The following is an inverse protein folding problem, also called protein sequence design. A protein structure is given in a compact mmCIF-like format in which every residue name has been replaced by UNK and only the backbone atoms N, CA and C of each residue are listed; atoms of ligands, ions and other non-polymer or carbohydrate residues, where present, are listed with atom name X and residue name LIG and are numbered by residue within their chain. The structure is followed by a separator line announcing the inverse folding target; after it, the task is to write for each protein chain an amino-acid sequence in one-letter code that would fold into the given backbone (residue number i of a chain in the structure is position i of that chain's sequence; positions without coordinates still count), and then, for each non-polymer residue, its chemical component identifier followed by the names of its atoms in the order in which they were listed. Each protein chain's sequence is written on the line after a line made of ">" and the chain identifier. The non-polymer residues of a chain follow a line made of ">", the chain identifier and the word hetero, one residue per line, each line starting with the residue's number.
data_IF_510166596051
#
_entry.id   IF_510166596051
#
_cell.length_a   1.000
_cell.length_b   1.000
_cell.length_c   1.000
_cell.angle_alpha   90.00
_cell.angle_beta   90.00
_cell.angle_gamma   90.00
#
_symmetry.space_group_name_H-M   'P 1'
#
loop_
_entity.id
_entity.type
_entity.pdbx_description
1 polymer ?
#
# COMPACT_ATOMS: atom_id res chain seq x y z
N UNK A 1 6.85 23.58 4.77
CA UNK A 1 6.17 22.39 4.55
C UNK A 1 6.43 21.39 5.13
N UNK A 2 5.02 20.61 5.58
CA UNK A 2 5.09 19.67 6.51
C UNK A 2 5.46 18.17 5.81
N UNK A 3 6.63 17.71 6.08
CA UNK A 3 6.66 16.73 4.42
C UNK A 3 6.28 15.57 4.65
N UNK A 4 5.24 15.42 5.46
CA UNK A 4 4.08 14.28 6.60
C UNK A 4 2.74 14.71 6.49
N UNK A 5 2.53 14.61 4.93
CA UNK A 5 1.03 14.52 4.35
C UNK A 5 0.96 13.06 4.07
N UNK A 6 -0.14 12.85 4.58
CA UNK A 6 -0.78 11.72 4.46
C UNK A 6 -1.13 11.00 3.21
N UNK A 7 -1.69 12.31 2.23
CA UNK A 7 -1.26 11.57 0.90
C UNK A 7 -0.16 11.00 -0.24
N UNK A 8 1.00 11.94 0.43
CA UNK A 8 2.24 10.93 0.25
C UNK A 8 2.72 9.88 0.78
N UNK A 9 2.11 9.65 2.00
CA UNK A 9 2.37 8.52 2.53
C UNK A 9 1.79 7.34 2.06
N UNK A 10 0.19 7.62 1.85
CA UNK A 10 -0.56 6.71 0.49
C UNK A 10 0.44 6.17 -0.43
N UNK A 11 0.74 7.26 -1.18
CA UNK A 11 1.06 6.97 -2.43
C UNK A 11 2.39 6.02 -2.34
N UNK A 12 3.14 6.44 -1.96
CA UNK A 12 4.32 5.69 -1.19
C UNK A 12 4.28 4.16 -1.06
N UNK A 13 2.86 4.06 0.00
CA UNK A 13 2.59 2.68 0.53
C UNK A 13 2.19 1.65 -0.56
N UNK A 14 1.60 2.68 -1.71
CA UNK A 14 0.79 1.81 -2.77
C UNK A 14 2.03 1.10 -3.46
N UNK A 15 3.27 1.87 -3.82
CA UNK A 15 4.43 1.60 -4.78
C UNK A 15 4.72 1.03 -4.36
N UNK A 16 5.10 0.29 -2.75
CA UNK A 16 6.36 -0.33 -2.07
C UNK A 16 5.08 -1.50 -2.52
N UNK A 17 4.04 -1.90 -2.00
CA UNK A 17 3.00 -3.16 -2.56
C UNK A 17 3.11 -3.47 -3.84
N UNK A 18 2.99 -2.49 -4.78
CA UNK A 18 2.87 -2.48 -6.46
C UNK A 18 4.25 -3.56 -6.55
N UNK A 19 5.61 -3.07 -5.99
CA UNK A 19 6.90 -3.29 -6.47
C UNK A 19 6.63 -5.12 -5.83
N UNK A 20 6.42 -5.17 -4.51
CA UNK A 20 6.72 -6.52 -3.44
C UNK A 20 5.63 -7.21 -3.77
N UNK A 21 4.38 -6.90 -4.09
CA UNK A 21 3.34 -7.98 -4.81
C UNK A 21 4.02 -7.97 -5.95
N UNK A 22 3.96 -7.71 -6.98
CA UNK A 22 4.66 -7.44 -8.57
C UNK A 22 5.33 -8.66 -8.54
N UNK A 23 7.00 -8.31 -7.82
CA UNK A 23 7.80 -9.24 -7.57
C UNK A 23 7.21 -10.11 -7.37
N UNK A 24 6.66 -10.72 -6.06
CA UNK A 24 6.21 -11.79 -5.14
C UNK A 24 5.45 -13.09 -6.42
N UNK A 25 4.47 -12.52 -7.33
CA UNK A 25 3.70 -12.68 -8.07
C UNK A 25 4.57 -12.94 -9.41
N UNK A 26 5.40 -12.15 -9.85
CA UNK A 26 5.96 -12.48 -11.20
C UNK A 26 7.24 -13.52 -10.84
N UNK A 27 7.36 -14.46 -9.47
CA UNK A 27 8.46 -15.80 -9.35
C UNK A 27 10.12 -14.64 -9.14
N UNK A 28 9.72 -13.50 -8.66
CA UNK A 28 11.02 -12.84 -8.35
C UNK A 28 11.78 -13.61 -7.16
N UNK A 29 13.31 -13.80 -7.25
CA UNK A 29 13.57 -14.82 -6.13
C UNK A 29 14.18 -13.51 -5.14
N UNK A 30 13.06 -13.75 -4.04
CA UNK A 30 13.28 -12.60 -2.89
C UNK A 30 14.54 -13.53 -1.80
N UNK A 31 15.17 -14.65 -2.15
CA UNK A 31 16.19 -15.38 -1.23
C UNK A 31 17.30 -14.47 -1.79
N UNK A 32 17.78 -14.12 -2.85
CA UNK A 32 18.36 -12.84 -3.35
C UNK A 32 19.13 -11.98 -2.20
N UNK A 33 18.14 -11.57 -1.46
CA UNK A 33 18.06 -10.55 -0.46
C UNK A 33 17.74 -10.90 0.76
N UNK A 34 17.76 -12.37 0.76
CA UNK A 34 18.01 -12.58 2.24
C UNK A 34 16.24 -13.15 2.97
N UNK A 35 14.77 -12.68 1.46
CA UNK A 35 13.74 -12.86 2.01
C UNK A 35 13.31 -14.01 1.59
N UNK A 36 12.25 -14.53 2.02
CA UNK A 36 11.46 -15.70 1.82
C UNK A 36 9.92 -14.87 1.25
N UNK A 37 9.32 -15.82 0.02
CA UNK A 37 8.31 -15.37 -0.39
C UNK A 37 7.18 -15.41 0.62
N UNK A 38 7.17 -16.11 1.48
CA UNK A 38 5.81 -16.31 2.51
C UNK A 38 6.70 -14.86 3.68
N UNK A 39 7.41 -14.15 3.46
CA UNK A 39 7.90 -12.94 4.43
C UNK A 39 7.98 -11.74 3.49
N UNK A 40 7.80 -12.12 2.11
CA UNK A 40 7.49 -10.64 1.62
C UNK A 40 6.30 -10.57 1.14
N UNK A 41 5.55 -11.25 1.12
CA UNK A 41 3.52 -11.28 0.99
C UNK A 41 2.99 -11.20 2.59
N UNK A 42 3.77 -11.67 3.73
CA UNK A 42 3.84 -11.10 5.01
C UNK A 42 3.78 -9.60 5.40
N UNK A 43 4.99 -9.14 4.59
CA UNK A 43 5.36 -7.77 4.56
C UNK A 43 4.38 -6.66 4.04
N UNK A 44 4.03 -7.58 2.18
CA UNK A 44 2.95 -6.87 1.38
C UNK A 44 1.51 -6.35 2.32
N UNK A 45 1.06 -7.58 2.92
CA UNK A 45 -0.20 -7.71 3.07
C UNK A 45 -0.60 -6.46 4.60
N UNK A 46 0.85 -6.42 5.53
CA UNK A 46 0.80 -5.51 6.38
C UNK A 46 0.89 -3.94 5.86
N UNK A 47 1.16 -3.75 5.14
CA UNK A 47 1.20 -2.29 4.23
C UNK A 47 -0.09 -2.13 3.79
N UNK A 48 0.05 -3.47 3.45
CA UNK A 48 -1.99 -3.02 2.55
C UNK A 48 -2.83 -2.65 3.58
N UNK A 49 -2.77 -3.29 4.66
CA UNK A 49 -3.73 -3.26 6.16
C UNK A 49 -3.30 -1.94 6.55
N UNK A 50 -2.35 -1.49 6.94
CA UNK A 50 -2.06 0.19 7.02
C UNK A 50 -2.13 1.35 6.13
N UNK A 51 -2.46 0.82 4.90
CA UNK A 51 -2.42 1.19 3.67
C UNK A 51 -4.54 1.53 3.55
N UNK A 52 -5.09 0.88 4.29
CA UNK A 52 -6.77 0.82 4.50
C UNK A 52 -7.00 1.66 5.70
N UNK A 53 -6.28 1.09 6.66
CA UNK A 53 -6.12 2.28 7.96
C UNK A 53 -6.16 3.76 7.53
N UNK A 54 -5.42 4.04 6.78
CA UNK A 54 -4.75 5.27 6.64
C UNK A 54 -5.69 5.97 5.41
N UNK A 55 -6.79 5.14 4.96
CA UNK A 55 -7.42 5.79 3.85
C UNK A 55 -8.64 5.75 4.92
N UNK A 56 -9.08 5.02 5.94
CA UNK A 56 -10.21 4.90 7.16
C UNK A 56 -10.10 6.18 7.73
N UNK A 57 -8.83 6.55 7.95
CA UNK A 57 -8.96 7.51 8.94
C UNK A 57 -8.71 8.80 8.59
N UNK A 58 -8.10 9.05 6.97
CA UNK A 58 -8.60 10.09 6.25
C UNK A 58 -9.79 10.41 5.72
N UNK A 59 -10.39 9.41 5.26
CA UNK A 59 -11.64 9.66 4.17
C UNK A 59 -12.93 9.35 5.18
N UNK A 60 -12.75 9.06 6.20
CA UNK A 60 -13.89 8.05 7.16
C UNK A 60 -14.35 6.73 6.72
N UNK A 61 -15.17 6.22 7.16
CA UNK A 61 -16.03 4.74 6.40
C UNK A 61 -16.45 5.28 5.21
N UNK A 62 -17.75 6.23 5.43
CA UNK A 62 -18.20 7.00 4.04
C UNK A 62 -17.47 7.07 3.06
N UNK A 63 -16.30 7.78 3.01
CA UNK A 63 -15.44 8.15 2.00
C UNK A 63 -14.29 7.19 1.81
N UNK A 64 -14.32 6.21 2.00
CA UNK A 64 -14.02 5.31 1.25
C UNK A 64 -14.67 4.38 0.45
N UNK A 65 -16.05 4.65 0.62
CA UNK A 65 -17.18 3.90 -0.17
C UNK A 65 -17.67 5.16 -1.33
N UNK A 66 -17.60 6.24 -1.12
CA UNK A 66 -18.36 6.94 -1.70
C UNK A 66 -17.87 7.11 -3.27
N UNK A 67 -18.59 7.76 -4.47
CA UNK A 67 -18.28 7.17 -5.34
C UNK A 67 -17.36 8.51 -5.82
N UNK A 68 -16.34 8.06 -7.26
CA UNK A 68 -15.55 9.05 -7.07
C UNK A 68 -15.78 11.09 -7.07
N UNK A 69 -15.59 11.52 -7.15
CA UNK A 69 -16.00 13.11 -7.24
C UNK A 69 -16.36 13.45 -8.90
N UNK A 70 -17.50 13.67 -9.85
CA UNK A 70 -17.20 14.00 -10.95
C UNK A 70 -16.57 15.35 -10.93
N UNK A 71 -16.30 15.10 -12.21
CA UNK A 71 -15.20 15.86 -12.79
C UNK A 71 -16.21 17.02 -12.86
N UNK A 72 -15.63 18.34 -12.75
CA UNK A 72 -16.73 19.46 -12.60
C UNK A 72 -15.53 20.86 -13.84
#
# INVERSE_FOLDING_TARGET
>A
MRWFNTNALHNLLNTLIAIICGGALAGFDWTLLGVSDRTALQISGAIALAKIIINAVRDGPRGMVAPPAKET
#
